data_IF_840207780332
#
_entry.id   IF_840207780332
#
_cell.length_a   1.000
_cell.length_b   1.000
_cell.length_c   1.000
_cell.angle_alpha   90.00
_cell.angle_beta   90.00
_cell.angle_gamma   90.00
#
_symmetry.space_group_name_H-M   'P 1'
#
loop_
_entity.id
_entity.type
_entity.pdbx_description
1 polymer ?
#
# COMPACT_ATOMS: atom_id res chain seq x y z
N UNK A 1 -7.88 -0.68 13.16
CA UNK A 1 -7.09 -1.78 12.24
C UNK A 1 -5.97 -2.43 13.77
N UNK A 2 -5.74 -3.51 12.99
CA UNK A 2 -4.43 -4.60 12.92
C UNK A 2 -3.34 -4.64 12.07
N UNK A 3 -1.98 -4.80 12.82
CA UNK A 3 -0.65 -5.24 11.77
C UNK A 3 -0.85 -6.35 11.84
N UNK A 4 -0.47 -6.80 10.75
CA UNK A 4 -0.62 -8.26 10.12
C UNK A 4 0.83 -8.16 9.13
N UNK A 5 1.33 -9.37 9.12
CA UNK A 5 2.14 -9.89 8.14
C UNK A 5 2.44 -11.63 8.27
N UNK A 6 2.37 -11.84 6.61
CA UNK A 6 2.34 -13.24 6.41
C UNK A 6 3.09 -13.46 5.12
N UNK A 7 4.01 -15.15 4.98
CA UNK A 7 3.92 -16.12 3.74
C UNK A 7 3.24 -16.96 3.68
N UNK A 8 2.75 -16.68 2.54
CA UNK A 8 1.86 -17.92 1.91
C UNK A 8 1.69 -18.09 0.31
N UNK A 9 1.15 -19.44 0.01
CA UNK A 9 1.29 -19.51 -1.31
C UNK A 9 -0.23 -19.14 -1.98
N UNK A 10 0.07 -18.74 -2.90
CA UNK A 10 -1.02 -17.50 -4.06
C UNK A 10 -1.35 -17.83 -5.71
N UNK A 11 -1.03 -19.20 -5.76
CA UNK A 11 -0.60 -19.95 -6.81
C UNK A 11 -1.76 -19.64 -7.86
N UNK A 12 -3.40 -19.08 -7.67
CA UNK A 12 -4.18 -18.25 -8.86
C UNK A 12 -4.26 -17.06 -9.12
N UNK A 13 -2.99 -16.58 -8.80
CA UNK A 13 -2.88 -14.94 -8.99
C UNK A 13 -1.60 -14.54 -9.09
N UNK A 14 -0.91 -14.49 -8.28
CA UNK A 14 0.85 -13.86 -7.81
C UNK A 14 1.24 -13.68 -9.07
N UNK A 15 2.20 -15.14 -9.66
CA UNK A 15 3.17 -14.85 -10.64
C UNK A 15 2.46 -14.86 -12.33
N UNK A 16 2.58 -13.71 -13.01
CA UNK A 16 1.95 -13.67 -14.38
C UNK A 16 0.91 -13.95 -14.22
N UNK A 17 -0.02 -13.73 -13.31
CA UNK A 17 -1.42 -13.13 -13.39
C UNK A 17 -1.88 -15.14 -13.24
N UNK A 18 -1.11 -15.92 -12.37
CA UNK A 18 -1.69 -17.16 -12.20
C UNK A 18 -0.88 -18.11 -12.40
N UNK A 19 0.00 -17.68 -14.10
CA UNK A 19 0.64 -18.82 -14.99
C UNK A 19 0.92 -19.86 -14.27
N UNK A 20 2.37 -19.11 -13.59
CA UNK A 20 3.39 -19.83 -12.76
C UNK A 20 3.16 -20.42 -11.64
N UNK A 21 3.29 -21.88 -11.11
CA UNK A 21 2.84 -22.56 -10.11
C UNK A 21 4.12 -22.53 -8.77
N UNK A 22 3.83 -22.34 -7.70
CA UNK A 22 5.15 -22.35 -7.09
C UNK A 22 6.05 -24.19 -6.98
N UNK A 23 7.12 -23.96 -7.55
CA UNK A 23 8.64 -24.99 -7.47
C UNK A 23 8.76 -25.37 -6.01
N UNK A 24 7.29 -26.27 -5.29
CA UNK A 24 7.81 -26.87 -3.97
C UNK A 24 9.62 -27.88 -3.92
N UNK A 25 9.79 -28.00 -4.91
CA UNK A 25 11.14 -28.72 -4.80
C UNK A 25 12.07 -27.74 -4.45
N UNK A 26 11.99 -26.46 -4.39
CA UNK A 26 12.67 -25.20 -3.94
C UNK A 26 12.49 -24.72 -2.30
N UNK A 27 11.90 -25.40 -1.43
CA UNK A 27 11.23 -25.34 -0.09
C UNK A 27 12.24 -25.34 0.47
N UNK A 28 12.96 -24.52 1.78
CA UNK A 28 11.86 -23.80 2.10
C UNK A 28 11.77 -22.12 1.58
N UNK A 29 10.98 -21.41 1.61
CA UNK A 29 10.40 -20.05 1.08
C UNK A 29 10.56 -19.03 2.61
N UNK A 30 11.42 -18.48 2.57
CA UNK A 30 11.98 -17.61 3.71
C UNK A 30 11.97 -16.21 3.45
N UNK A 31 10.75 -15.53 4.40
CA UNK A 31 11.34 -13.92 4.47
C UNK A 31 11.91 -13.54 6.18
N UNK A 32 12.32 -12.18 5.78
CA UNK A 32 12.99 -12.00 7.05
C UNK A 32 12.85 -10.96 7.28
N UNK A 33 12.01 -10.66 8.57
CA UNK A 33 11.73 -9.33 9.30
C UNK A 33 11.93 -8.34 10.17
N UNK A 34 12.05 -7.24 10.58
CA UNK A 34 13.48 -6.48 11.13
C UNK A 34 12.30 -4.98 11.39
N UNK A 35 12.70 -4.26 12.62
CA UNK A 35 12.19 -2.53 12.48
C UNK A 35 10.75 -3.24 12.53
N UNK A 36 10.16 -3.44 13.46
CA UNK A 36 8.65 -4.14 14.09
C UNK A 36 8.41 -2.64 14.69
N UNK A 37 8.71 -1.74 13.99
CA UNK A 37 8.35 0.19 15.26
C UNK A 37 6.77 0.09 15.05
N UNK A 38 6.09 0.89 15.88
CA UNK A 38 5.13 0.75 16.12
C UNK A 38 4.85 2.15 16.42
N UNK A 39 4.30 3.09 15.85
CA UNK A 39 3.98 4.56 16.75
C UNK A 39 2.55 5.03 15.84
N UNK A 40 1.45 4.31 16.35
CA UNK A 40 0.17 4.94 16.11
C UNK A 40 -0.65 5.17 17.50
N UNK A 41 -2.00 6.02 17.39
CA UNK A 41 -3.01 6.14 18.32
C UNK A 41 -3.55 4.62 18.46
N UNK A 42 -3.74 4.41 19.73
CA UNK A 42 -4.04 2.78 20.43
C UNK A 42 -5.61 2.88 20.88
N UNK A 43 -6.28 2.09 20.01
CA UNK A 43 -7.83 2.10 20.02
C UNK A 43 -8.42 0.96 19.89
N UNK A 44 -9.34 0.49 20.89
CA UNK A 44 -9.78 -0.62 21.08
C UNK A 44 -10.85 -1.17 19.38
N UNK A 45 -11.62 -2.18 19.37
CA UNK A 45 -12.05 -2.37 18.34
C UNK A 45 -13.60 -1.91 18.60
N UNK A 46 -14.04 -1.53 19.54
CA UNK A 46 -15.18 -0.83 19.47
C UNK A 46 -14.92 0.90 19.73
N UNK A 47 -13.96 1.49 19.01
CA UNK A 47 -13.52 2.61 19.50
C UNK A 47 -13.56 3.51 18.47
N UNK A 48 -14.42 4.57 18.16
CA UNK A 48 -14.85 4.70 16.11
C UNK A 48 -14.01 5.77 16.34
N UNK A 49 -12.96 6.34 17.36
CA UNK A 49 -12.27 7.14 17.05
C UNK A 49 -10.54 7.32 18.08
N UNK A 50 -9.47 7.90 18.13
CA UNK A 50 -8.68 8.27 18.71
C UNK A 50 -8.79 9.31 20.14
N UNK A 51 -8.53 9.00 20.53
CA UNK A 51 -8.65 10.16 22.03
C UNK A 51 -7.46 11.22 22.00
N UNK A 52 -6.39 10.87 21.29
CA UNK A 52 -5.31 11.69 20.95
C UNK A 52 -5.07 12.41 19.14
N UNK A 53 -6.31 12.21 18.87
CA UNK A 53 -6.59 12.82 17.39
C UNK A 53 -6.39 14.61 17.08
N UNK A 54 -5.45 14.91 16.70
CA UNK A 54 -5.14 16.40 16.13
C UNK A 54 -3.99 16.46 17.25
N UNK A 55 -3.78 15.83 17.90
CA UNK A 55 -2.19 16.22 18.66
C UNK A 55 -0.75 15.20 18.48
N UNK A 56 -1.27 14.20 17.99
CA UNK A 56 -0.17 13.33 17.42
C UNK A 56 0.93 14.51 16.03
N UNK A 57 2.39 13.84 16.10
CA UNK A 57 2.61 14.46 15.19
C UNK A 57 2.32 14.14 13.58
N UNK A 58 2.03 13.26 13.26
CA UNK A 58 1.36 13.11 11.78
C UNK A 58 0.02 13.94 11.37
N UNK A 59 -0.58 14.23 12.95
CA UNK A 59 -1.36 15.40 12.67
C UNK A 59 -1.28 16.76 12.55
N UNK A 60 0.42 17.01 12.32
CA UNK A 60 0.90 18.51 12.08
C UNK A 60 0.53 18.78 10.61
N UNK A 61 0.67 20.25 10.56
CA UNK A 61 0.75 20.89 9.02
C UNK A 61 1.52 19.96 7.84
N UNK A 62 2.62 20.04 8.57
CA UNK A 62 4.01 19.17 7.61
C UNK A 62 3.17 17.55 7.19
N UNK A 63 2.38 16.97 7.68
CA UNK A 63 1.83 16.01 7.33
C UNK A 63 0.48 15.91 6.37
N UNK A 64 0.04 17.38 6.41
CA UNK A 64 -1.53 16.87 5.59
C UNK A 64 -0.93 16.56 3.91
N UNK A 65 0.20 16.98 3.84
CA UNK A 65 0.34 16.71 2.09
C UNK A 65 1.51 15.85 2.14
N UNK A 66 1.77 15.72 0.83
CA UNK A 66 3.39 15.00 0.75
C UNK A 66 3.82 16.49 0.25
N UNK A 67 5.27 16.52 0.28
CA UNK A 67 6.49 17.68 -0.26
C UNK A 67 6.31 17.82 -1.77
N UNK A 68 6.97 18.80 -2.24
CA UNK A 68 7.12 18.78 -3.95
C UNK A 68 8.54 17.74 -4.58
N UNK A 69 9.06 17.23 -2.98
CA UNK A 69 9.86 16.65 -3.59
C UNK A 69 10.01 14.74 -4.01
N UNK A 70 8.89 14.34 -2.57
CA UNK A 70 8.40 13.38 -2.41
C UNK A 70 7.29 12.66 -3.53
N UNK A 71 6.46 13.94 -4.16
CA UNK A 71 5.58 14.12 -5.35
C UNK A 71 6.63 13.87 -6.90
N UNK A 72 7.34 14.60 -6.85
CA UNK A 72 8.70 13.89 -8.00
C UNK A 72 9.00 12.67 -7.58
N UNK A 73 9.09 11.75 -6.99
CA UNK A 73 9.86 10.39 -6.50
C UNK A 73 8.33 10.10 -7.26
N UNK A 74 7.04 10.10 -6.31
CA UNK A 74 5.77 9.50 -6.62
C UNK A 74 5.85 9.16 -8.16
N UNK A 75 6.09 10.49 -8.89
CA UNK A 75 5.90 10.70 -10.33
C UNK A 75 6.41 9.61 -11.11
N UNK A 76 8.07 9.64 -10.67
CA UNK A 76 8.99 8.71 -11.03
C UNK A 76 8.52 6.96 -11.00
N UNK A 77 8.11 7.24 -9.94
CA UNK A 77 8.04 5.79 -9.98
C UNK A 77 6.42 5.31 -10.61
N UNK A 78 5.73 6.06 -10.84
CA UNK A 78 4.05 6.03 -11.95
C UNK A 78 4.94 5.52 -13.45
N UNK A 79 5.71 6.50 -13.80
CA UNK A 79 6.40 6.70 -15.05
C UNK A 79 7.26 5.21 -15.46
N UNK A 80 7.77 5.19 -14.50
CA UNK A 80 9.05 3.84 -14.35
C UNK A 80 8.81 2.60 -14.11
N UNK A 81 8.07 2.52 -13.28
CA UNK A 81 8.32 0.74 -12.04
C UNK A 81 6.93 0.85 -12.40
N UNK A 82 5.57 1.33 -12.73
CA UNK A 82 4.19 0.95 -12.64
C UNK A 82 3.97 -0.19 -13.58
N UNK A 83 3.27 -1.75 -13.50
CA UNK A 83 2.90 -2.30 -14.29
C UNK A 83 1.56 -2.43 -14.31
N UNK A 84 0.67 -1.75 -13.54
CA UNK A 84 -0.13 -2.19 -13.29
C UNK A 84 -0.99 -0.90 -12.43
N UNK A 85 -1.88 -0.17 -13.23
CA UNK A 85 -2.83 0.82 -12.46
C UNK A 85 -4.18 1.02 -12.23
N UNK A 86 -4.86 0.59 -11.68
CA UNK A 86 -6.40 0.46 -11.22
C UNK A 86 -6.96 1.91 -11.80
N UNK A 87 -6.39 2.91 -11.84
CA UNK A 87 -6.98 4.44 -12.53
C UNK A 87 -6.95 4.43 -13.75
N UNK A 88 -6.06 3.57 -14.54
CA UNK A 88 -5.55 3.95 -15.83
C UNK A 88 -6.34 2.33 -16.53
N UNK A 89 -6.92 1.10 -15.83
CA UNK A 89 -7.32 0.25 -16.20
C UNK A 89 -9.11 0.51 -16.44
N UNK A 90 -9.45 1.01 -17.96
CA UNK A 90 -10.59 1.52 -18.46
C UNK A 90 -11.68 -0.16 -18.42
N UNK A 91 -10.69 -1.25 -18.85
CA UNK A 91 -11.65 -2.32 -18.85
C UNK A 91 -12.24 -2.98 -17.49
N UNK A 92 -11.40 -2.34 -16.40
CA UNK A 92 -12.32 -2.49 -15.01
C UNK A 92 -12.96 -1.35 -14.47
N UNK A 93 -12.76 -0.40 -15.21
CA UNK A 93 -12.79 0.93 -14.26
C UNK A 93 -12.86 1.56 -15.50
N UNK A 94 -14.64 1.67 -16.03
CA UNK A 94 -14.49 2.34 -17.70
C UNK A 94 -14.85 3.90 -16.70
N UNK A 95 -15.24 4.55 -16.37
CA UNK A 95 -15.29 5.90 -15.51
C UNK A 95 -14.14 5.75 -14.20
N UNK A 96 -13.03 6.50 -14.49
CA UNK A 96 -11.97 6.67 -13.61
C UNK A 96 -12.13 7.02 -12.49
N UNK A 97 -12.14 6.28 -11.28
CA UNK A 97 -12.13 6.61 -9.85
C UNK A 97 -11.75 7.90 -9.44
N UNK A 98 -12.88 8.67 -8.97
CA UNK A 98 -12.26 9.96 -8.58
C UNK A 98 -11.10 10.87 -7.63
N UNK A 99 -10.46 9.52 -6.81
CA UNK A 99 -9.06 9.98 -5.96
C UNK A 99 -7.92 9.86 -6.74
N UNK A 100 -7.94 9.14 -7.42
CA UNK A 100 -6.84 9.05 -8.77
C UNK A 100 -6.17 10.45 -8.92
N UNK A 101 -7.00 11.51 -9.04
CA UNK A 101 -6.59 12.77 -9.93
C UNK A 101 -6.09 13.71 -8.55
N UNK A 102 -6.31 13.48 -7.33
CA UNK A 102 -5.96 13.53 -5.86
C UNK A 102 -4.57 12.82 -5.57
N UNK A 103 -4.89 11.71 -5.55
CA UNK A 103 -3.67 10.77 -5.37
C UNK A 103 -2.09 10.87 -6.32
N UNK A 104 -2.58 11.84 -7.86
CA UNK A 104 -1.14 11.56 -8.47
C UNK A 104 -1.05 10.63 -9.26
N UNK A 105 -1.94 9.66 -9.31
CA UNK A 105 -1.75 8.35 -10.08
C UNK A 105 -2.12 8.34 -11.55
N UNK A 106 -2.42 9.01 -12.04
CA UNK A 106 -2.54 9.62 -13.42
C UNK A 106 -1.61 10.77 -14.04
#
# INVERSE_FOLDING_TARGET
MKLYSSLWNADDWATRGGREKTDWSRAPFVASYRGFHVDGCEASAEARYCTTQGARWWDQQEFRDLDGVQYRKLRWVRDQYTIYNYCTDRDRYPTMPPECIHDRDV
#
